data_IF_287542083817
#
_entry.id   IF_287542083817
#
_cell.length_a   1.000
_cell.length_b   1.000
_cell.length_c   1.000
_cell.angle_alpha   90.00
_cell.angle_beta   90.00
_cell.angle_gamma   90.00
#
_symmetry.space_group_name_H-M   'P 1'
#
loop_
_entity.id
_entity.type
_entity.pdbx_description
1 polymer ?
#
# COMPACT_ATOMS: atom_id res chain seq x y z
N UNK A 1 -41.32 -5.63 20.00
CA UNK A 1 -41.28 -5.90 18.71
C UNK A 1 -41.53 -7.00 17.56
N UNK A 2 -42.74 -7.10 17.92
CA UNK A 2 -43.68 -8.20 17.46
C UNK A 2 -45.08 -8.19 17.51
N UNK A 3 -45.44 -7.11 17.14
CA UNK A 3 -47.10 -7.07 16.94
C UNK A 3 -47.46 -5.89 15.59
N UNK A 4 -46.47 -5.40 14.95
CA UNK A 4 -46.98 -4.43 13.73
C UNK A 4 -46.62 -5.01 12.03
N UNK A 5 -46.61 -6.47 12.34
CA UNK A 5 -46.35 -7.41 10.75
C UNK A 5 -47.66 -7.87 10.48
N UNK A 6 -48.35 -7.69 11.87
CA UNK A 6 -49.95 -9.29 11.77
C UNK A 6 -50.99 -8.74 11.12
N UNK A 7 -51.50 -7.14 10.42
CA UNK A 7 -52.23 -6.20 10.10
C UNK A 7 -52.36 -6.30 8.75
N UNK A 8 -51.28 -6.69 8.04
CA UNK A 8 -51.40 -6.35 6.56
C UNK A 8 -51.82 -8.11 5.65
N UNK A 9 -52.38 -8.90 6.18
CA UNK A 9 -52.61 -10.72 5.76
C UNK A 9 -53.78 -10.53 5.36
N UNK A 10 -55.00 -10.09 5.88
CA UNK A 10 -56.21 -10.56 5.28
C UNK A 10 -56.84 -9.42 4.46
N UNK A 11 -56.36 -9.20 3.52
CA UNK A 11 -57.46 -8.76 2.09
C UNK A 11 -56.91 -9.00 0.51
N UNK A 12 -56.59 -9.85 0.14
CA UNK A 12 -56.24 -10.42 -1.28
C UNK A 12 -56.50 -11.32 -1.81
N UNK A 13 -58.20 -11.42 -1.80
CA UNK A 13 -59.01 -12.58 -2.31
C UNK A 13 -59.86 -11.75 -3.09
N UNK A 14 -59.62 -11.72 -4.79
CA UNK A 14 -59.79 -11.57 -6.24
C UNK A 14 -59.35 -10.32 -6.92
N UNK A 15 -58.41 -10.87 -7.39
CA UNK A 15 -59.03 -10.27 -9.10
C UNK A 15 -57.93 -11.31 -9.26
N UNK A 16 -58.23 -12.19 -10.42
CA UNK A 16 -57.56 -13.12 -11.83
C UNK A 16 -57.27 -12.13 -12.69
N UNK A 17 -56.46 -11.74 -13.44
CA UNK A 17 -55.88 -11.48 -14.80
C UNK A 17 -54.86 -10.51 -15.12
N UNK A 18 -54.16 -10.48 -15.74
CA UNK A 18 -53.05 -10.54 -16.26
C UNK A 18 -51.78 -10.08 -16.18
N UNK A 19 -50.84 -11.61 -16.76
CA UNK A 19 -49.67 -11.53 -16.82
C UNK A 19 -49.26 -9.96 -17.02
N UNK A 20 -48.61 -9.13 -15.80
CA UNK A 20 -47.81 -7.84 -16.30
C UNK A 20 -46.42 -8.51 -15.86
N UNK A 21 -45.14 -8.53 -17.50
CA UNK A 21 -43.79 -8.40 -17.41
C UNK A 21 -43.79 -7.61 -16.46
N UNK A 22 -42.91 -8.17 -14.93
CA UNK A 22 -42.52 -6.85 -13.81
C UNK A 22 -41.36 -6.62 -14.16
N UNK A 23 -41.00 -5.48 -14.86
CA UNK A 23 -40.25 -4.63 -15.49
C UNK A 23 -39.39 -4.78 -14.34
N UNK A 24 -37.94 -4.82 -14.36
CA UNK A 24 -37.04 -4.83 -13.38
C UNK A 24 -36.51 -2.70 -12.54
N UNK A 25 -37.02 -2.45 -11.63
CA UNK A 25 -36.81 -1.12 -10.67
C UNK A 25 -35.66 -0.42 -11.93
N UNK A 26 -35.73 0.39 -12.12
CA UNK A 26 -34.98 1.76 -12.97
C UNK A 26 -35.12 2.91 -12.14
N UNK A 27 -34.47 3.35 -11.72
CA UNK A 27 -34.42 4.76 -10.95
C UNK A 27 -32.97 6.07 -11.48
N UNK A 28 -33.36 7.19 -11.94
CA UNK A 28 -32.19 7.50 -11.79
C UNK A 28 -32.25 8.71 -11.59
N UNK A 29 -30.49 9.42 -11.76
CA UNK A 29 -30.00 10.04 -10.46
C UNK A 29 -30.97 11.56 -10.51
N UNK A 30 -31.93 12.23 -11.47
CA UNK A 30 -32.75 12.94 -11.45
C UNK A 30 -34.05 12.66 -10.71
N UNK A 31 -34.58 11.55 -10.54
CA UNK A 31 -35.54 11.08 -9.43
C UNK A 31 -35.34 11.08 -8.17
N UNK A 32 -34.23 10.92 -7.79
CA UNK A 32 -33.60 10.47 -6.55
C UNK A 32 -33.27 12.22 -6.23
N UNK A 33 -32.48 12.80 -6.36
CA UNK A 33 -32.59 14.49 -6.74
C UNK A 33 -33.68 14.94 -6.26
N UNK A 34 -34.70 15.10 -7.01
CA UNK A 34 -35.91 15.43 -6.84
C UNK A 34 -36.47 15.25 -5.65
N UNK A 35 -36.80 14.57 -4.58
CA UNK A 35 -36.81 13.98 -3.69
C UNK A 35 -35.42 14.53 -2.26
N UNK A 36 -34.85 14.95 -3.03
CA UNK A 36 -33.96 16.10 -1.55
C UNK A 36 -32.73 15.48 -1.45
N UNK A 37 -32.40 14.94 -2.20
CA UNK A 37 -30.58 14.38 -2.37
C UNK A 37 -29.67 15.40 -3.06
N UNK A 38 -29.20 15.66 -2.21
CA UNK A 38 -27.88 16.53 -3.12
C UNK A 38 -26.71 15.62 -3.92
N UNK A 39 -26.44 16.36 -4.96
CA UNK A 39 -25.77 16.15 -5.55
C UNK A 39 -24.16 15.45 -5.11
N UNK A 40 -24.04 14.12 -5.76
CA UNK A 40 -22.99 13.27 -5.20
C UNK A 40 -22.72 11.83 -4.82
N UNK A 41 -21.82 11.49 -4.00
CA UNK A 41 -21.74 9.81 -4.34
C UNK A 41 -23.01 9.29 -3.45
N UNK A 42 -24.23 9.73 -2.66
CA UNK A 42 -25.01 8.87 -1.72
C UNK A 42 -25.63 9.05 -2.56
N UNK A 43 -26.36 9.93 -4.73
CA UNK A 43 -27.10 9.72 -5.50
C UNK A 43 -27.02 8.08 -6.07
N UNK A 44 -25.82 7.79 -6.64
CA UNK A 44 -24.88 6.65 -7.23
C UNK A 44 -25.27 5.54 -5.67
N UNK A 45 -25.06 5.71 -4.82
CA UNK A 45 -25.34 4.56 -3.74
C UNK A 45 -26.79 3.90 -3.61
N UNK A 46 -27.42 5.00 -3.38
CA UNK A 46 -28.94 5.02 -3.23
C UNK A 46 -29.58 4.29 -4.83
N UNK A 47 -29.34 4.88 -6.05
CA UNK A 47 -29.75 4.07 -7.55
C UNK A 47 -29.24 2.40 -7.16
N UNK A 48 -27.74 2.19 -6.80
CA UNK A 48 -27.18 1.12 -7.01
C UNK A 48 -28.18 0.21 -5.76
N UNK A 49 -28.01 0.38 -4.40
CA UNK A 49 -28.97 -0.37 -3.60
C UNK A 49 -30.51 -0.13 -3.97
N UNK A 50 -31.27 0.81 -4.25
CA UNK A 50 -32.50 0.40 -4.34
C UNK A 50 -33.17 -0.93 -6.21
N UNK A 51 -31.62 -0.30 -6.68
CA UNK A 51 -31.92 -1.48 -8.64
C UNK A 51 -31.57 -3.12 -8.11
N UNK A 52 -30.79 -2.96 -7.06
CA UNK A 52 -30.31 -3.97 -6.54
C UNK A 52 -31.23 -4.86 -5.35
N UNK A 53 -31.71 -4.59 -4.54
CA UNK A 53 -32.33 -4.93 -3.13
C UNK A 53 -33.99 -4.94 -3.22
N UNK A 54 -34.19 -4.13 -4.18
CA UNK A 54 -35.64 -3.64 -4.11
C UNK A 54 -36.41 -3.34 -5.80
N UNK A 55 -35.23 -4.80 -6.32
CA UNK A 55 -35.67 -4.43 -7.71
C UNK A 55 -37.10 -5.06 -7.97
N UNK A 56 -38.41 -5.55 -6.82
CA UNK A 56 -39.62 -5.61 -7.26
C UNK A 56 -40.55 -5.06 -6.95
N UNK A 57 -40.10 -3.66 -6.17
CA UNK A 57 -40.81 -2.35 -6.07
C UNK A 57 -40.85 -1.62 -7.26
N UNK A 58 -41.96 -1.14 -7.43
CA UNK A 58 -42.21 0.54 -8.03
C UNK A 58 -41.36 1.44 -7.76
N UNK A 59 -41.07 2.40 -8.39
CA UNK A 59 -40.37 3.39 -8.48
C UNK A 59 -40.70 4.27 -7.52
N UNK A 60 -42.11 5.10 -7.33
CA UNK A 60 -42.95 5.49 -6.27
C UNK A 60 -42.34 5.02 -5.10
N UNK A 61 -42.84 3.35 -4.96
CA UNK A 61 -42.29 2.60 -3.29
C UNK A 61 -40.94 3.07 -3.31
N UNK A 62 -40.37 2.57 -4.32
CA UNK A 62 -38.55 2.99 -4.11
C UNK A 62 -37.93 4.31 -3.42
N UNK A 63 -39.23 5.51 -4.04
CA UNK A 63 -38.59 6.66 -3.83
C UNK A 63 -39.38 6.90 -2.63
N UNK A 64 -39.81 6.38 -2.21
CA UNK A 64 -40.83 6.95 -0.61
C UNK A 64 -39.62 6.32 0.36
N UNK A 65 -39.35 5.36 0.26
CA UNK A 65 -38.08 4.63 1.09
C UNK A 65 -36.84 5.64 0.82
N UNK A 66 -36.54 6.00 0.05
CA UNK A 66 -35.48 6.94 0.05
C UNK A 66 -35.79 7.85 0.68
N UNK A 67 -36.99 8.89 0.81
CA UNK A 67 -37.17 9.72 1.34
C UNK A 67 -37.19 9.60 3.01
N UNK A 68 -37.58 8.46 3.17
CA UNK A 68 -37.92 7.93 4.33
C UNK A 68 -36.36 7.92 5.02
N UNK A 69 -35.36 7.29 4.58
CA UNK A 69 -33.77 7.24 5.19
C UNK A 69 -33.59 8.59 4.82
N UNK A 70 -34.14 9.57 4.01
CA UNK A 70 -33.14 11.10 3.98
C UNK A 70 -34.08 11.79 5.10
N UNK A 71 -35.83 11.65 5.58
CA UNK A 71 -35.58 12.44 6.56
C UNK A 71 -34.87 12.03 7.89
N UNK A 72 -34.78 10.81 7.93
CA UNK A 72 -34.17 9.96 9.74
C UNK A 72 -33.09 9.34 8.93
N UNK A 73 -32.14 9.55 8.78
CA UNK A 73 -30.54 8.66 8.19
C UNK A 73 -30.46 7.77 9.69
N UNK A 74 -30.37 8.32 10.71
CA UNK A 74 -29.54 7.78 11.76
C UNK A 74 -30.75 6.30 12.23
N UNK A 75 -31.93 5.99 11.89
CA UNK A 75 -32.50 5.16 11.94
C UNK A 75 -32.54 3.96 11.03
N UNK A 76 -31.44 3.86 10.08
CA UNK A 76 -31.10 3.53 8.85
C UNK A 76 -29.92 2.84 9.13
N UNK A 77 -28.79 3.24 10.24
CA UNK A 77 -27.28 3.13 10.30
C UNK A 77 -26.86 1.35 10.37
N UNK A 78 -28.22 0.69 11.17
CA UNK A 78 -28.02 -0.74 11.79
C UNK A 78 -28.89 -1.63 10.40
N UNK A 79 -29.54 -0.76 9.38
CA UNK A 79 -30.18 -1.89 8.52
C UNK A 79 -29.40 -2.48 7.51
N UNK A 80 -29.11 -3.91 7.08
CA UNK A 80 -28.51 -4.43 6.75
C UNK A 80 -28.34 -4.34 4.67
N UNK A 81 -29.61 -3.13 4.44
CA UNK A 81 -29.66 -2.83 2.92
C UNK A 81 -28.88 -1.22 2.81
N UNK A 82 -30.14 -0.75 3.61
CA UNK A 82 -29.82 0.63 3.85
C UNK A 82 -29.08 1.82 4.57
N UNK A 83 -28.21 1.32 5.28
CA UNK A 83 -26.93 1.82 5.80
C UNK A 83 -26.00 2.76 4.88
N UNK A 84 -25.49 1.68 4.07
CA UNK A 84 -24.52 2.35 3.23
C UNK A 84 -24.96 3.87 2.54
N UNK A 85 -26.57 4.01 2.47
CA UNK A 85 -27.01 4.92 1.87
C UNK A 85 -27.19 6.45 3.20
N UNK A 86 -27.40 5.64 4.31
CA UNK A 86 -28.01 6.23 5.34
C UNK A 86 -26.25 6.73 6.03
N UNK A 87 -25.12 6.12 6.39
CA UNK A 87 -23.82 6.69 6.04
C UNK A 87 -23.34 7.52 5.54
N UNK A 88 -23.95 8.17 4.45
CA UNK A 88 -23.97 8.87 3.52
C UNK A 88 -24.30 10.11 3.43
N UNK A 89 -25.27 10.14 4.92
CA UNK A 89 -26.69 11.01 4.61
C UNK A 89 -26.38 11.65 6.20
N UNK A 90 -26.12 10.81 7.04
CA UNK A 90 -25.44 10.98 8.46
C UNK A 90 -24.18 12.13 8.09
N UNK A 91 -24.56 13.40 7.92
CA UNK A 91 -23.46 14.58 8.66
C UNK A 91 -22.78 14.32 9.59
N UNK A 92 -21.80 13.68 9.97
CA UNK A 92 -20.99 13.38 10.92
C UNK A 92 -20.22 14.55 10.82
N UNK A 93 -20.85 15.65 11.57
CA UNK A 93 -19.53 16.48 11.86
C UNK A 93 -18.20 16.03 12.12
N UNK A 94 -17.81 16.26 11.00
CA UNK A 94 -16.26 15.96 10.68
C UNK A 94 -15.68 17.60 11.56
N UNK A 95 -15.39 16.99 12.56
CA UNK A 95 -14.44 18.16 13.47
C UNK A 95 -13.07 18.76 12.67
N UNK A 96 -13.62 19.66 12.19
CA UNK A 96 -12.68 20.42 11.46
C UNK A 96 -11.31 20.71 11.59
N UNK A 97 -10.57 19.59 10.80
CA UNK A 97 -9.61 19.37 10.94
C UNK A 97 -8.59 20.44 10.86
N UNK A 98 -8.26 20.75 12.17
CA UNK A 98 -7.27 22.10 11.79
C UNK A 98 -5.85 21.86 11.35
N UNK A 99 -5.53 22.65 10.58
CA UNK A 99 -4.48 22.68 9.69
C UNK A 99 -3.05 22.80 11.02
N UNK A 100 -2.20 21.81 11.16
CA UNK A 100 -1.33 21.84 12.05
C UNK A 100 -0.06 21.88 11.99
N UNK A 101 0.34 23.50 12.25
CA UNK A 101 1.23 24.43 12.09
C UNK A 101 3.17 23.44 12.29
N UNK A 102 3.76 23.99 11.16
CA UNK A 102 5.11 23.57 11.60
C UNK A 102 5.80 24.15 12.51
N UNK A 103 6.72 24.04 13.35
CA UNK A 103 7.64 24.67 14.62
C UNK A 103 8.28 25.24 13.46
N UNK A 104 8.72 26.54 14.54
CA UNK A 104 9.59 27.85 14.03
C UNK A 104 11.08 27.04 13.80
N UNK A 105 11.38 26.95 14.72
CA UNK A 105 12.83 25.98 14.66
C UNK A 105 12.73 24.18 14.34
N UNK A 106 13.40 24.00 13.34
CA UNK A 106 13.57 21.95 13.41
C UNK A 106 14.15 21.68 14.72
N UNK A 107 14.29 20.03 14.15
CA UNK A 107 15.18 19.68 15.23
C UNK A 107 16.43 19.79 14.49
N UNK A 108 17.56 20.06 15.22
CA UNK A 108 19.00 19.36 14.97
C UNK A 108 18.87 17.85 13.68
N UNK A 109 19.58 17.98 12.84
CA UNK A 109 19.93 16.84 12.32
C UNK A 109 21.63 17.08 11.61
N UNK A 110 21.97 15.54 11.10
CA UNK A 110 23.50 15.90 10.55
C UNK A 110 23.56 16.05 8.99
N UNK A 111 24.42 16.48 8.58
CA UNK A 111 25.00 16.60 6.79
C UNK A 111 26.25 15.76 6.76
N UNK A 112 25.89 15.19 6.12
CA UNK A 112 27.02 13.88 5.86
C UNK A 112 26.94 14.55 3.79
N UNK A 113 28.93 14.56 3.45
CA UNK A 113 29.20 15.16 2.28
C UNK A 113 27.95 16.64 1.62
N UNK A 114 27.87 17.50 2.41
CA UNK A 114 27.22 18.88 1.66
C UNK A 114 27.26 19.21 0.59
N UNK A 115 28.47 19.15 0.29
CA UNK A 115 29.04 19.97 -0.95
C UNK A 115 28.19 19.12 -2.37
N UNK A 116 28.15 18.32 -2.06
CA UNK A 116 27.45 17.56 -3.17
C UNK A 116 25.86 17.00 -3.23
N UNK A 117 25.50 17.65 -2.36
CA UNK A 117 23.88 18.01 -2.11
C UNK A 117 22.86 18.84 -2.67
N UNK A 118 22.21 18.47 -3.75
CA UNK A 118 21.27 19.82 -4.16
C UNK A 118 20.44 20.23 -3.16
N UNK A 119 20.42 21.77 -3.21
CA UNK A 119 19.54 22.71 -2.53
C UNK A 119 18.00 22.21 -2.47
N UNK A 120 17.34 21.71 -3.30
CA UNK A 120 15.94 21.17 -2.98
C UNK A 120 16.14 20.07 -2.08
N UNK A 121 17.18 19.28 -1.63
CA UNK A 121 16.87 18.06 -0.97
C UNK A 121 17.61 18.52 0.55
N UNK A 122 17.91 19.33 0.81
CA UNK A 122 18.62 20.23 1.73
C UNK A 122 17.15 21.47 2.18
N UNK A 123 16.31 22.11 1.53
CA UNK A 123 15.09 22.03 1.69
C UNK A 123 13.80 21.24 2.37
N UNK A 124 13.73 20.34 1.82
CA UNK A 124 12.85 19.29 1.66
C UNK A 124 13.41 18.83 3.42
N UNK A 125 14.86 18.65 3.42
CA UNK A 125 14.94 18.35 5.10
C UNK A 125 15.12 18.89 6.12
N UNK A 126 15.00 20.17 6.05
CA UNK A 126 14.34 21.23 6.25
C UNK A 126 12.98 21.60 7.17
N UNK A 127 12.77 21.57 6.07
CA UNK A 127 11.15 21.04 5.99
C UNK A 127 10.30 19.92 7.15
N UNK A 128 11.32 18.86 6.81
CA UNK A 128 10.49 17.14 7.53
C UNK A 128 11.09 17.84 8.95
N UNK A 129 12.49 18.20 9.49
CA UNK A 129 12.40 18.68 10.16
C UNK A 129 11.95 19.97 11.59
N UNK A 130 10.92 20.51 10.46
CA UNK A 130 10.10 21.14 11.48
C UNK A 130 8.99 20.87 11.97
N UNK A 131 8.83 19.44 11.90
CA UNK A 131 7.32 18.79 12.16
C UNK A 131 7.50 18.51 13.45
N UNK A 132 6.29 18.81 14.11
CA UNK A 132 6.32 18.79 15.78
C UNK A 132 6.29 17.35 15.56
N UNK A 133 6.03 16.41 15.42
CA UNK A 133 6.57 14.62 15.77
C UNK A 133 8.23 14.00 15.18
N UNK A 134 8.62 14.93 14.66
CA UNK A 134 10.23 14.90 14.45
C UNK A 134 11.09 15.04 15.78
N UNK A 135 11.93 13.74 15.93
CA UNK A 135 13.07 14.29 17.13
C UNK A 135 14.74 14.18 16.38
N UNK A 136 15.04 13.94 15.61
CA UNK A 136 16.17 13.69 15.35
C UNK A 136 16.42 13.38 13.34
N UNK A 137 17.51 13.98 13.00
CA UNK A 137 17.49 13.89 11.43
C UNK A 137 19.27 13.72 11.18
N UNK A 138 19.12 13.16 9.70
CA UNK A 138 20.31 12.86 9.22
C UNK A 138 19.86 13.22 7.71
N UNK A 139 20.98 13.50 7.21
CA UNK A 139 20.85 13.66 5.31
C UNK A 139 22.45 13.10 4.88
N UNK A 140 22.36 12.07 3.98
CA UNK A 140 23.41 11.07 3.05
C UNK A 140 24.04 11.75 2.35
N UNK A 141 25.44 11.48 1.58
CA UNK A 141 25.71 12.14 1.02
C UNK A 141 25.48 12.17 -0.17
N UNK A 142 24.58 11.28 -1.03
CA UNK A 142 23.64 10.98 -2.42
C UNK A 142 22.59 11.38 -1.98
N UNK A 143 22.10 12.04 -0.78
CA UNK A 143 20.84 13.07 -1.13
C UNK A 143 20.17 13.76 -2.17
N UNK A 144 19.12 13.58 -2.29
CA UNK A 144 18.71 14.17 -4.04
C UNK A 144 17.27 14.75 -3.29
N UNK A 145 16.57 15.30 -4.03
CA UNK A 145 14.83 15.96 -4.21
C UNK A 145 14.09 14.61 -4.64
N UNK A 146 13.17 14.36 -3.55
CA UNK A 146 12.12 13.65 -3.54
C UNK A 146 10.90 14.04 -3.56
N UNK A 147 9.90 13.38 -3.12
CA UNK A 147 8.55 14.10 -3.00
C UNK A 147 7.79 14.77 -1.72
N UNK A 148 8.55 14.22 -0.71
CA UNK A 148 8.12 14.55 1.05
C UNK A 148 9.59 14.95 1.63
N UNK A 149 10.45 13.81 2.45
CA UNK A 149 11.47 13.27 2.56
C UNK A 149 12.58 13.22 1.56
N UNK A 150 13.11 13.79 1.09
CA UNK A 150 14.51 14.09 0.65
C UNK A 150 14.76 12.49 0.16
N UNK A 151 15.30 11.52 -0.69
CA UNK A 151 15.74 10.39 -0.84
C UNK A 151 17.55 10.88 -0.38
N UNK A 152 17.89 9.63 0.61
CA UNK A 152 18.88 9.49 1.42
C UNK A 152 18.53 11.24 2.84
N UNK A 153 17.56 11.40 3.06
CA UNK A 153 17.16 11.45 4.06
C UNK A 153 16.89 10.66 5.42
N UNK A 154 16.76 10.59 6.64
CA UNK A 154 16.66 10.11 7.53
C UNK A 154 15.98 10.98 8.64
N UNK A 155 14.59 10.60 8.75
CA UNK A 155 14.04 11.32 10.11
C UNK A 155 13.91 10.14 10.78
N UNK A 156 14.25 10.68 12.11
CA UNK A 156 13.38 10.15 13.48
C UNK A 156 11.80 10.56 14.07
N UNK A 157 11.25 10.19 14.18
CA UNK A 157 9.54 10.83 14.57
C UNK A 157 8.99 9.76 15.83
N UNK A 158 8.17 10.93 16.77
CA UNK A 158 7.83 10.47 18.02
C UNK A 158 6.39 9.79 18.10
N UNK A 159 6.46 8.49 17.86
CA UNK A 159 4.86 7.50 17.74
C UNK A 159 4.54 7.73 16.50
N UNK A 160 4.65 8.27 15.91
CA UNK A 160 4.30 8.16 14.08
C UNK A 160 5.06 7.66 13.08
N UNK A 161 4.32 7.32 12.09
CA UNK A 161 4.53 7.05 10.51
C UNK A 161 4.30 7.61 9.85
N UNK A 162 5.28 7.96 8.55
CA UNK A 162 5.06 8.60 7.69
C UNK A 162 4.75 7.56 6.10
N UNK A 163 3.33 7.64 5.86
CA UNK A 163 3.64 6.47 4.85
C UNK A 163 4.09 6.95 3.50
N UNK A 164 4.70 8.03 3.32
CA UNK A 164 5.08 8.85 1.82
C UNK A 164 7.23 9.12 2.06
N UNK A 165 6.78 8.79 3.27
CA UNK A 165 8.78 8.81 3.60
C UNK A 165 8.92 7.76 3.40
N UNK A 166 8.21 6.01 3.50
CA UNK A 166 8.64 5.22 3.82
C UNK A 166 8.75 5.27 2.30
N UNK A 167 7.87 5.72 0.98
CA UNK A 167 8.12 5.49 -0.31
C UNK A 167 6.44 4.44 -1.13
N UNK A 168 7.01 4.82 -2.21
CA UNK A 168 5.60 4.08 -2.69
C UNK A 168 5.77 2.39 -3.15
N UNK A 169 7.14 2.30 -3.07
CA UNK A 169 7.87 0.77 -3.41
C UNK A 169 8.11 0.28 -2.00
N UNK A 170 7.46 0.11 -0.94
CA UNK A 170 7.81 -0.12 0.80
C UNK A 170 8.59 -1.68 0.29
N UNK A 171 9.71 -1.48 1.00
CA UNK A 171 10.82 -3.02 0.87
C UNK A 171 11.80 -3.12 0.07
N UNK A 172 11.60 -1.93 -1.19
CA UNK A 172 12.32 -2.21 -1.87
C UNK A 172 13.94 -2.44 -1.51
N UNK A 173 14.21 -3.39 -2.40
CA UNK A 173 16.03 -3.86 -1.80
C UNK A 173 16.77 -4.03 -3.16
N UNK A 174 18.11 -4.79 -2.40
CA UNK A 174 18.83 -5.18 -3.35
C UNK A 174 18.74 -6.58 -2.80
N UNK A 175 19.00 -7.70 -3.52
CA UNK A 175 19.95 -9.08 -3.13
C UNK A 175 20.61 -9.56 -3.95
N UNK A 176 22.14 -9.86 -3.18
CA UNK A 176 22.89 -10.91 -4.12
C UNK A 176 23.10 -12.17 -3.41
N UNK A 177 23.35 -12.87 -4.50
CA UNK A 177 23.44 -14.41 -4.77
C UNK A 177 24.85 -14.78 -4.99
N UNK A 178 25.83 -15.22 -4.40
CA UNK A 178 27.33 -15.43 -4.81
C UNK A 178 27.36 -17.02 -4.90
N UNK A 179 27.85 -17.23 -6.03
CA UNK A 179 28.02 -18.94 -6.69
C UNK A 179 29.97 -19.35 -6.60
N UNK A 180 30.03 -20.34 -6.35
CA UNK A 180 31.21 -21.29 -7.17
C UNK A 180 31.39 -20.93 -8.77
N UNK A 181 31.45 -20.28 -8.90
CA UNK A 181 31.55 -19.63 -10.50
C UNK A 181 32.73 -19.26 -10.56
N UNK A 182 33.48 -19.46 -11.37
CA UNK A 182 34.71 -18.47 -11.41
C UNK A 182 34.23 -17.63 -13.25
N UNK A 183 34.68 -16.13 -12.79
CA UNK A 183 34.29 -14.73 -13.10
C UNK A 183 34.45 -15.30 -14.98
N UNK A 184 35.22 -15.75 -15.49
CA UNK A 184 35.87 -16.23 -16.45
C UNK A 184 34.73 -16.78 -17.20
N UNK A 185 33.71 -17.69 -16.59
CA UNK A 185 32.75 -18.41 -16.70
C UNK A 185 31.75 -17.66 -17.66
N UNK A 186 31.60 -16.25 -17.07
CA UNK A 186 30.33 -15.06 -17.22
C UNK A 186 30.70 -15.08 -19.06
N UNK A 187 31.75 -15.08 -19.85
CA UNK A 187 31.69 -14.45 -21.03
C UNK A 187 31.67 -16.02 -21.35
N UNK A 188 32.48 -17.13 -21.13
CA UNK A 188 32.30 -18.22 -21.62
C UNK A 188 30.68 -19.13 -21.98
N UNK A 189 30.09 -18.70 -21.05
CA UNK A 189 28.61 -18.74 -21.19
C UNK A 189 27.76 -17.76 -21.13
N UNK A 190 27.88 -16.72 -21.95
CA UNK A 190 26.94 -15.45 -21.78
C UNK A 190 26.15 -16.17 -22.43
N UNK A 191 25.80 -16.46 -23.56
CA UNK A 191 24.63 -16.58 -24.22
C UNK A 191 23.18 -17.59 -23.27
N UNK A 192 24.11 -18.45 -22.36
CA UNK A 192 23.18 -19.16 -21.72
C UNK A 192 23.05 -18.66 -20.30
N UNK A 193 24.02 -17.75 -19.90
CA UNK A 193 23.21 -16.97 -18.96
C UNK A 193 22.35 -15.94 -18.79
N UNK A 194 22.68 -15.05 -20.03
CA UNK A 194 21.53 -14.35 -20.84
C UNK A 194 19.85 -14.95 -21.37
N UNK A 195 19.94 -16.41 -21.51
CA UNK A 195 18.64 -16.87 -21.92
C UNK A 195 17.99 -17.31 -20.36
N UNK A 196 18.74 -17.74 -19.54
CA UNK A 196 18.17 -18.05 -18.05
C UNK A 196 17.78 -16.91 -17.61
N UNK A 197 18.72 -15.41 -17.62
CA UNK A 197 17.96 -14.35 -16.84
C UNK A 197 16.71 -14.00 -17.77
N UNK A 198 16.68 -14.12 -19.19
CA UNK A 198 15.09 -13.65 -20.14
C UNK A 198 14.05 -14.55 -19.12
N UNK A 199 14.29 -16.06 -19.05
CA UNK A 199 13.73 -16.79 -18.97
C UNK A 199 13.00 -17.31 -17.75
N UNK A 200 13.68 -16.67 -16.41
CA UNK A 200 13.50 -16.82 -14.99
C UNK A 200 12.97 -15.56 -14.43
N UNK A 201 12.92 -14.21 -15.96
CA UNK A 201 12.65 -12.99 -14.81
C UNK A 201 11.10 -11.81 -15.74
N UNK A 202 10.75 -11.52 -14.82
CA UNK A 202 9.69 -10.85 -15.47
C UNK A 202 8.87 -9.45 -15.12
N UNK A 203 10.12 -8.45 -16.13
CA UNK A 203 9.83 -7.00 -16.25
C UNK A 203 8.80 -6.84 -16.87
N UNK A 204 7.83 -5.35 -16.31
CA UNK A 204 6.91 -4.50 -16.55
C UNK A 204 6.10 -4.26 -15.41
N UNK A 205 5.62 -3.19 -15.20
CA UNK A 205 4.27 -2.43 -14.47
C UNK A 205 3.09 -3.49 -14.45
N UNK A 206 2.98 -3.90 -13.10
CA UNK A 206 1.37 -4.78 -13.51
C UNK A 206 1.34 -6.28 -13.93
N UNK A 207 2.52 -6.91 -14.74
CA UNK A 207 3.06 -8.03 -15.39
C UNK A 207 2.84 -8.79 -13.57
N UNK A 208 2.19 -10.12 -14.32
CA UNK A 208 1.58 -11.31 -13.67
C UNK A 208 2.11 -12.46 -14.56
N UNK A 209 2.26 -13.99 -13.34
CA UNK A 209 2.38 -15.14 -13.77
C UNK A 209 1.60 -15.82 -14.14
N UNK A 210 1.76 -16.35 -15.16
CA UNK A 210 0.27 -17.29 -15.42
C UNK A 210 -0.12 -18.71 -14.44
N UNK A 211 1.65 -18.91 -14.19
CA UNK A 211 1.75 -19.98 -12.92
C UNK A 211 2.01 -19.57 -11.63
N UNK A 212 1.05 -20.18 -10.69
CA UNK A 212 1.21 -19.51 -9.48
C UNK A 212 2.24 -19.76 -8.74
N UNK A 213 3.27 -19.23 -7.72
CA UNK A 213 4.18 -19.56 -6.65
C UNK A 213 3.93 -19.51 -5.89
N UNK A 214 3.84 -20.69 -4.88
CA UNK A 214 3.19 -20.79 -3.38
C UNK A 214 4.88 -20.72 -2.75
N UNK A 215 3.94 -19.74 -1.77
CA UNK A 215 5.10 -19.00 -0.65
C UNK A 215 3.98 -18.65 0.63
N UNK A 216 4.88 -19.00 1.96
CA UNK A 216 4.28 -18.69 3.13
C UNK A 216 4.14 -17.09 3.30
N UNK A 217 4.40 -16.06 2.83
CA UNK A 217 4.38 -14.76 3.01
C UNK A 217 2.51 -14.79 1.94
N UNK A 218 2.22 -15.49 1.55
CA UNK A 218 1.04 -15.15 0.94
C UNK A 218 -0.11 -15.89 2.32
N UNK A 219 0.41 -16.08 2.92
CA UNK A 219 -0.76 -16.83 4.29
C UNK A 219 -0.17 -16.12 5.49
N UNK A 220 0.39 -15.17 5.32
CA UNK A 220 0.04 -13.90 6.64
C UNK A 220 -1.19 -13.74 6.63
N UNK A 221 -1.83 -13.75 8.23
CA UNK A 221 -2.78 -13.73 8.54
C UNK A 221 -3.42 -11.75 8.36
N UNK A 222 -2.62 -10.89 8.37
CA UNK A 222 -2.47 -9.62 7.91
C UNK A 222 -3.60 -9.15 6.72
N UNK A 223 -3.65 -10.66 5.79
CA UNK A 223 -4.19 -10.47 4.42
C UNK A 223 -5.65 -10.45 5.24
N UNK A 224 -6.17 -11.51 6.10
CA UNK A 224 -7.71 -11.76 6.38
C UNK A 224 -8.01 -10.78 7.54
N UNK A 225 -7.23 -10.14 8.38
CA UNK A 225 -7.56 -9.55 9.63
C UNK A 225 -7.83 -8.33 8.45
N UNK A 226 -7.18 -7.20 8.39
CA UNK A 226 -6.89 -6.12 7.70
C UNK A 226 -7.86 -5.98 6.36
N UNK A 227 -9.36 -5.48 6.06
CA UNK A 227 -9.80 -5.44 5.14
C UNK A 227 -9.50 -4.64 3.53
N UNK A 228 -8.75 -3.54 4.05
CA UNK A 228 -8.32 -3.23 3.01
C UNK A 228 -6.83 -4.45 1.97
N UNK A 229 -6.82 -5.28 2.21
CA UNK A 229 -5.57 -6.09 2.23
C UNK A 229 -6.56 -7.30 1.29
N UNK A 230 -7.44 -8.03 1.78
CA UNK A 230 -8.24 -8.95 1.38
C UNK A 230 -8.10 -9.26 -0.46
N UNK A 231 -8.32 -8.02 -1.26
CA UNK A 231 -8.83 -8.24 -2.62
C UNK A 231 -6.99 -8.11 -2.98
N UNK A 232 -6.39 -7.38 -2.55
CA UNK A 232 -5.03 -7.66 -2.85
C UNK A 232 -4.06 -8.91 -2.90
N UNK A 233 -4.43 -9.57 -1.49
CA UNK A 233 -3.56 -11.16 -2.27
C UNK A 233 -3.79 -12.44 -3.26
N UNK A 234 -4.90 -11.88 -4.00
CA UNK A 234 -4.95 -12.67 -5.04
C UNK A 234 -3.93 -11.90 -6.16
N UNK A 235 -3.40 -10.64 -6.00
CA UNK A 235 -2.80 -9.74 -6.97
C UNK A 235 -1.32 -10.37 -6.87
N UNK A 236 -0.93 -10.08 -5.33
CA UNK A 236 -0.07 -10.54 -4.51
C UNK A 236 0.82 -11.72 -5.07
N UNK A 237 -0.41 -12.95 -5.13
CA UNK A 237 0.03 -14.46 -5.81
C UNK A 237 0.84 -14.23 -6.71
N UNK A 238 -0.03 -13.95 -7.90
CA UNK A 238 0.51 -13.68 -9.24
C UNK A 238 1.90 -12.85 -9.73
N UNK A 239 1.71 -11.54 -8.73
CA UNK A 239 3.04 -10.98 -8.16
C UNK A 239 4.30 -11.48 -8.35
N UNK A 240 4.43 -12.53 -7.68
CA UNK A 240 5.46 -12.85 -6.26
C UNK A 240 6.62 -13.69 -7.75
N UNK A 241 7.94 -12.93 -7.92
CA UNK A 241 9.20 -13.28 -8.47
C UNK A 241 8.68 -12.73 -9.48
N UNK A 242 7.86 -12.27 -9.85
CA UNK A 242 8.25 -10.55 -10.85
C UNK A 242 9.20 -9.75 -10.72
N UNK A 243 9.83 -9.21 -11.65
CA UNK A 243 10.88 -8.32 -11.40
C UNK A 243 10.73 -7.10 -11.43
N UNK A 244 9.07 -6.38 -11.89
CA UNK A 244 8.68 -5.22 -11.51
C UNK A 244 8.92 -4.21 -12.94
N UNK A 245 9.30 -3.14 -12.77
CA UNK A 245 9.66 -1.61 -13.74
C UNK A 245 10.27 -0.82 -13.37
N UNK A 246 10.85 0.27 -13.87
CA UNK A 246 11.40 1.32 -13.10
C UNK A 246 13.08 1.14 -13.13
N UNK A 247 13.54 1.54 -11.89
CA UNK A 247 15.07 1.05 -12.03
C UNK A 247 15.26 -0.08 -10.91
N UNK A 248 14.27 -1.26 -11.36
CA UNK A 248 14.16 -2.82 -11.21
C UNK A 248 14.86 -3.06 -12.13
N UNK A 249 16.11 -4.47 -11.92
CA UNK A 249 16.97 -4.72 -12.72
C UNK A 249 17.25 -6.37 -12.05
N UNK A 250 17.85 -7.53 -12.74
CA UNK A 250 18.65 -8.78 -12.24
C UNK A 250 19.45 -9.15 -13.16
N UNK A 251 21.03 -9.11 -12.55
CA UNK A 251 21.95 -9.29 -13.52
C UNK A 251 23.16 -9.92 -12.45
N UNK A 252 24.02 -10.80 -13.90
CA UNK A 252 24.97 -11.68 -13.24
C UNK A 252 26.73 -10.48 -13.07
N UNK A 253 27.23 -10.35 -12.44
CA UNK A 253 28.48 -9.85 -12.18
C UNK A 253 29.34 -10.63 -11.38
N UNK A 254 30.38 -10.03 -11.51
CA UNK A 254 31.78 -10.76 -10.65
C UNK A 254 31.89 -10.05 -9.48
N UNK A 255 32.03 -10.67 -8.32
CA UNK A 255 31.89 -10.35 -7.03
C UNK A 255 33.52 -10.74 -6.62
N UNK A 256 34.09 -9.75 -5.68
CA UNK A 256 35.25 -9.82 -5.71
C UNK A 256 35.04 -9.73 -3.64
N UNK A 257 35.36 -10.79 -2.87
CA UNK A 257 35.98 -11.22 -1.94
C UNK A 257 37.02 -10.52 -1.00
N UNK A 258 37.20 -9.22 -0.42
CA UNK A 258 39.08 -9.00 -0.10
C UNK A 258 39.51 -8.95 0.96
N UNK A 259 38.25 -9.45 1.61
CA UNK A 259 38.48 -9.72 3.43
C UNK A 259 38.14 -11.02 3.85
N UNK A 260 39.14 -11.38 4.47
CA UNK A 260 38.47 -13.17 5.46
C UNK A 260 37.57 -12.70 6.62
N UNK A 261 37.49 -11.46 7.00
CA UNK A 261 36.64 -11.50 7.97
C UNK A 261 34.95 -11.12 7.39
N UNK A 262 34.79 -11.20 6.18
CA UNK A 262 33.47 -10.76 5.83
C UNK A 262 32.81 -11.84 6.43
N UNK A 263 31.17 -10.95 6.95
CA UNK A 263 29.89 -11.49 7.14
C UNK A 263 29.13 -13.05 6.76
N UNK A 264 29.93 -13.11 5.42
CA UNK A 264 29.41 -14.28 4.55
C UNK A 264 30.09 -14.95 4.49
N UNK A 265 31.47 -16.02 5.63
CA UNK A 265 32.27 -16.48 5.88
C UNK A 265 33.04 -17.24 4.67
N UNK A 266 33.13 -16.70 3.51
CA UNK A 266 33.06 -17.02 2.03
C UNK A 266 34.68 -16.27 1.98
N UNK A 267 35.82 -17.63 2.05
CA UNK A 267 37.07 -17.04 1.40
C UNK A 267 37.36 -16.12 0.44
N UNK A 268 38.19 -15.72 0.71
CA UNK A 268 38.73 -14.12 -0.59
C UNK A 268 39.17 -14.88 -1.40
N UNK A 269 38.25 -13.97 -2.97
CA UNK A 269 38.47 -14.72 -4.06
C UNK A 269 37.37 -13.87 -4.78
N UNK A 270 37.04 -14.58 -5.97
CA UNK A 270 36.67 -14.01 -7.15
C UNK A 270 35.45 -14.73 -7.17
N UNK A 271 34.12 -14.57 -7.86
CA UNK A 271 33.11 -15.07 -7.85
C UNK A 271 32.11 -14.72 -8.88
N UNK A 272 31.01 -15.00 -9.19
CA UNK A 272 29.67 -14.90 -10.12
C UNK A 272 28.60 -14.65 -9.13
N UNK A 273 28.00 -13.24 -8.90
CA UNK A 273 27.39 -13.11 -8.46
C UNK A 273 25.88 -12.65 -9.23
N UNK A 274 24.30 -13.06 -9.11
CA UNK A 274 23.28 -12.57 -9.26
C UNK A 274 22.94 -11.48 -7.97
N UNK A 275 22.82 -10.40 -9.15
CA UNK A 275 21.81 -9.28 -8.15
C UNK A 275 21.37 -8.81 -8.45
N UNK A 276 20.23 -9.07 -7.91
CA UNK A 276 19.07 -8.09 -8.28
C UNK A 276 18.27 -6.76 -7.29
N UNK A 277 17.55 -5.84 -7.96
CA UNK A 277 16.74 -4.68 -7.48
C UNK A 277 15.45 -4.77 -8.21
N UNK A 278 14.71 -4.70 -6.70
CA UNK A 278 13.08 -5.06 -6.79
C UNK A 278 12.84 -4.80 -5.50
N UNK A 279 11.09 -4.60 -5.14
CA UNK A 279 10.31 -4.65 -4.67
C UNK A 279 9.13 -5.47 -3.93
N UNK A 280 8.08 -4.52 -3.63
CA UNK A 280 7.19 -5.36 -3.36
C UNK A 280 5.66 -5.47 -4.13
N UNK A 281 6.10 -4.43 -5.24
CA UNK A 281 5.10 -4.90 -6.68
C UNK A 281 3.87 -3.90 -6.04
N UNK A 282 2.71 -4.59 -6.66
CA UNK A 282 1.57 -4.11 -7.07
C UNK A 282 0.77 -3.72 -5.41
N UNK A 283 1.33 -5.10 -4.54
CA UNK A 283 1.00 -4.78 -2.56
C UNK A 283 1.67 -4.06 -2.06
N UNK A 284 2.89 -3.26 -2.05
CA UNK A 284 3.71 -2.33 -1.49
C UNK A 284 2.50 -0.39 -2.05
N UNK A 285 2.82 -1.31 -3.40
CA UNK A 285 2.15 0.35 -3.97
C UNK A 285 0.64 0.60 -3.20
N UNK A 286 0.01 -0.11 -3.39
CA UNK A 286 -1.57 0.35 -3.19
C UNK A 286 -1.59 0.25 -1.53
N UNK A 287 -1.14 -0.36 -0.75
CA UNK A 287 -0.50 -0.14 0.90
C UNK A 287 -0.52 1.47 0.70
N UNK A 288 0.87 2.22 0.35
CA UNK A 288 1.24 3.14 0.43
C UNK A 288 0.83 3.68 -0.43
N UNK A 289 -0.39 4.32 -1.10
CA UNK A 289 -1.53 5.00 -1.47
C UNK A 289 -2.49 5.09 -1.02
N UNK A 290 -2.96 4.10 -0.67
CA UNK A 290 -4.02 3.66 0.17
C UNK A 290 -4.13 4.75 1.97
N UNK A 291 -2.90 4.47 2.79
CA UNK A 291 -2.23 4.80 3.73
C UNK A 291 -1.66 6.64 4.02
N UNK A 292 -1.26 6.82 2.66
CA UNK A 292 -0.80 8.35 2.30
C UNK A 292 -2.21 8.67 2.39
N UNK A 293 -3.21 8.70 1.84
CA UNK A 293 -4.00 9.74 2.14
C UNK A 293 -4.87 9.46 3.04
N UNK A 294 -5.38 8.35 3.93
CA UNK A 294 -5.60 8.41 5.05
C UNK A 294 -4.97 9.36 5.80
N UNK A 295 -3.33 9.59 5.77
CA UNK A 295 -2.50 10.25 6.25
C UNK A 295 -2.71 11.65 6.70
N UNK A 296 -2.92 12.01 4.99
CA UNK A 296 -3.14 13.50 4.98
C UNK A 296 -4.69 14.08 4.81
N UNK A 297 -5.58 13.05 5.30
CA UNK A 297 -7.30 13.40 5.69
C UNK A 297 -7.10 13.66 7.41
N UNK A 298 -6.03 12.98 8.15
CA UNK A 298 -6.13 12.98 9.15
C UNK A 298 -5.21 14.04 9.97
N UNK A 299 -4.03 13.80 9.39
CA UNK A 299 -2.79 15.06 9.83
C UNK A 299 -2.82 16.22 8.26
N UNK A 300 -3.68 17.13 8.68
CA UNK A 300 -3.56 18.28 7.46
C UNK A 300 -2.09 19.04 7.99
N UNK A 301 -1.25 19.13 7.02
CA UNK A 301 -0.30 19.78 7.17
C UNK A 301 -0.11 21.00 5.90
N UNK A 302 0.71 22.11 6.58
CA UNK A 302 0.77 23.44 5.04
C UNK A 302 1.51 22.81 3.91
N UNK A 303 1.22 23.23 2.89
CA UNK A 303 1.03 22.81 1.16
C UNK A 303 2.33 22.29 0.94
N UNK A 304 3.54 23.40 1.44
CA UNK A 304 5.32 22.68 1.69
C UNK A 304 5.18 21.18 2.59
N UNK A 305 4.39 20.95 3.18
CA UNK A 305 4.70 20.03 3.82
C UNK A 305 3.51 18.91 4.10
N UNK A 306 2.34 18.83 3.18
CA UNK A 306 1.61 18.20 2.81
C UNK A 306 2.21 16.39 2.81
N UNK A 307 3.07 16.35 2.23
CA UNK A 307 3.47 14.42 1.74
C UNK A 307 4.39 13.93 2.91
N UNK A 308 4.59 15.27 4.52
CA UNK A 308 5.53 14.37 5.05
C UNK A 308 4.11 14.02 6.54
N UNK A 309 2.33 14.05 5.78
CA UNK A 309 1.33 13.80 7.14
C UNK A 309 1.69 12.19 7.44
N UNK A 310 1.10 12.08 8.65
CA UNK A 310 1.90 10.92 9.29
C UNK A 310 0.56 10.26 10.14
N UNK A 311 0.93 8.77 10.47
CA UNK A 311 -0.24 8.27 11.10
C UNK A 311 0.03 7.91 12.76
N UNK A 312 -0.43 8.65 13.65
CA UNK A 312 -0.32 7.92 14.79
C UNK A 312 -0.13 6.67 15.10
N UNK A 313 0.79 6.06 15.90
CA UNK A 313 0.96 4.20 16.08
C UNK A 313 -0.08 4.19 17.23
N UNK A 314 -0.57 4.68 17.70
CA UNK A 314 -1.83 4.20 18.62
C UNK A 314 -2.92 4.47 18.05
N UNK A 315 -3.18 5.09 17.02
CA UNK A 315 -4.39 4.58 15.97
C UNK A 315 -4.49 3.69 15.25
N UNK A 316 -5.74 2.97 15.15
CA UNK A 316 -6.45 1.85 13.93
C UNK A 316 -5.63 2.02 12.69
N UNK A 317 -5.81 3.27 12.22
CA UNK A 317 -4.85 3.40 11.02
C UNK A 317 -3.34 3.31 10.85
N UNK A 318 -2.68 3.51 12.08
CA UNK A 318 -1.25 3.71 12.18
C UNK A 318 -0.53 2.07 12.39
N UNK A 319 -1.11 1.53 12.98
CA UNK A 319 -1.03 0.46 13.21
C UNK A 319 -1.22 -0.64 12.05
N UNK A 320 -2.70 -0.55 11.58
CA UNK A 320 -2.96 -0.87 10.44
C UNK A 320 -1.83 -0.77 9.44
N UNK A 321 -1.36 0.21 9.49
CA UNK A 321 0.16 0.62 8.22
C UNK A 321 0.97 -0.06 8.45
N UNK A 322 1.80 0.18 10.03
CA UNK A 322 2.64 -0.57 10.49
C UNK A 322 2.82 -2.38 9.99
N UNK A 323 1.79 -2.72 10.20
CA UNK A 323 1.70 -4.14 10.07
C UNK A 323 1.76 -4.28 8.35
N UNK A 324 0.78 -3.76 7.32
CA UNK A 324 0.72 -4.03 5.99
C UNK A 324 2.39 -3.63 5.96
N UNK A 325 2.77 -2.60 5.88
CA UNK A 325 4.30 -2.32 5.84
C UNK A 325 5.36 -3.65 5.77
N UNK A 326 4.98 -3.47 7.05
CA UNK A 326 5.78 -5.39 7.07
C UNK A 326 5.22 -6.66 6.14
N UNK A 327 4.40 -6.53 6.42
CA UNK A 327 3.79 -7.60 4.74
C UNK A 327 4.36 -7.48 4.01
N UNK A 328 4.32 -5.92 3.34
CA UNK A 328 5.04 -5.48 2.05
C UNK A 328 6.62 -5.96 1.83
N UNK A 329 7.03 -5.66 2.98
CA UNK A 329 8.68 -5.75 3.59
C UNK A 329 9.27 -7.30 3.07
N UNK A 330 8.13 -8.16 3.95
CA UNK A 330 8.79 -9.48 3.64
C UNK A 330 8.06 -9.86 2.20
N UNK A 331 7.11 -9.49 1.92
CA UNK A 331 6.72 -9.93 0.07
C UNK A 331 7.86 -9.49 -0.81
N UNK A 332 8.37 -8.36 -0.73
CA UNK A 332 9.41 -8.01 -1.50
C UNK A 332 10.32 -8.94 -0.86
N UNK A 333 10.91 -9.35 0.16
CA UNK A 333 11.66 -10.30 0.51
C UNK A 333 11.76 -11.89 -0.56
N UNK A 334 10.38 -12.37 -0.57
CA UNK A 334 10.17 -13.26 -0.93
C UNK A 334 10.03 -13.07 -2.52
N UNK A 335 10.13 -11.76 -3.20
CA UNK A 335 9.55 -11.61 -4.40
C UNK A 335 11.46 -11.76 -5.34
N UNK A 336 12.64 -11.40 -4.31
CA UNK A 336 13.55 -11.66 -4.49
C UNK A 336 14.35 -12.90 -4.46
N UNK A 337 14.25 -13.91 -2.94
CA UNK A 337 14.17 -15.10 -3.10
C UNK A 337 13.93 -16.16 -4.09
N UNK A 338 12.60 -15.95 -4.67
CA UNK A 338 11.97 -16.72 -5.62
C UNK A 338 12.24 -16.38 -7.10
N UNK A 339 12.82 -14.84 -6.88
CA UNK A 339 13.65 -14.76 -8.72
C UNK A 339 15.10 -15.15 -8.24
N UNK A 340 16.04 -15.33 -7.36
CA UNK A 340 16.97 -16.01 -7.19
C UNK A 340 17.43 -16.98 -7.31
N UNK A 341 15.95 -18.42 -6.92
CA UNK A 341 15.47 -19.43 -6.78
C UNK A 341 15.79 -20.29 -8.06
N UNK A 342 14.86 -19.02 -8.39
CA UNK A 342 14.28 -19.86 -10.49
C UNK A 342 15.84 -19.81 -11.35
N UNK A 343 16.44 -18.63 -11.15
CA UNK A 343 17.62 -18.34 -11.61
C UNK A 343 18.75 -19.54 -11.48
N UNK A 344 19.22 -20.06 -10.14
CA UNK A 344 20.19 -20.59 -9.13
C UNK A 344 19.60 -21.80 -9.75
N UNK A 345 18.64 -22.25 -9.73
CA UNK A 345 18.14 -23.71 -10.60
C UNK A 345 18.35 -24.09 -12.29
N UNK A 346 17.62 -22.54 -12.72
CA UNK A 346 18.08 -22.94 -14.26
C UNK A 346 19.24 -22.99 -14.32
N UNK A 347 20.25 -22.24 -14.15
CA UNK A 347 21.68 -22.32 -14.41
C UNK A 347 22.52 -23.79 -13.37
N UNK A 348 21.59 -24.54 -12.76
CA UNK A 348 22.65 -25.67 -11.77
C UNK A 348 23.57 -25.27 -10.88
N UNK A 349 22.99 -24.37 -10.09
CA UNK A 349 23.98 -23.91 -9.15
C UNK A 349 23.38 -23.65 -8.16
N UNK A 350 24.42 -23.46 -6.83
CA UNK A 350 23.05 -23.31 -5.47
C UNK A 350 24.26 -22.61 -4.69
N UNK A 351 23.37 -21.47 -4.47
CA UNK A 351 24.56 -19.73 -4.00
C UNK A 351 25.13 -20.45 -2.60
N UNK A 352 26.49 -20.34 -2.41
CA UNK A 352 27.32 -20.25 -1.47
C UNK A 352 26.84 -18.96 -0.58
N UNK A 353 26.24 -17.97 -0.43
CA UNK A 353 26.24 -17.39 0.56
C UNK A 353 24.68 -16.14 -0.58
N UNK A 354 23.95 -15.50 0.45
CA UNK A 354 23.22 -14.84 0.07
C UNK A 354 22.95 -13.75 1.12
N UNK A 355 23.20 -12.48 0.49
CA UNK A 355 22.92 -11.29 1.73
C UNK A 355 21.98 -10.07 0.80
N UNK A 356 20.82 -9.57 1.45
CA UNK A 356 19.96 -8.56 1.13
C UNK A 356 19.86 -7.09 2.33
N UNK A 357 19.33 -6.17 1.69
CA UNK A 357 19.41 -4.94 2.56
C UNK A 357 18.25 -4.34 1.50
N UNK A 358 17.57 -3.60 2.35
CA UNK A 358 16.60 -3.25 1.92
C UNK A 358 16.35 -1.57 2.63
N UNK A 359 15.42 -0.90 1.60
CA UNK A 359 15.63 0.35 1.85
C UNK A 359 14.20 1.32 1.31
N UNK A 360 13.39 2.16 1.81
CA UNK A 360 12.23 2.63 1.75
C UNK A 360 11.03 1.91 2.49
N UNK A 361 11.61 1.73 4.10
CA UNK A 361 10.72 1.23 5.21
C UNK A 361 10.78 2.32 6.10
N UNK A 362 10.38 1.80 7.12
CA UNK A 362 10.36 2.24 8.66
C UNK A 362 10.80 1.34 9.45
N UNK A 363 11.60 1.69 10.67
CA UNK A 363 12.21 0.82 11.92
C UNK A 363 11.89 1.69 13.16
N UNK A 364 11.27 0.44 14.44
CA UNK A 364 11.14 1.30 15.50
C UNK A 364 12.78 1.00 15.70
N UNK A 365 13.32 2.05 16.57
CA UNK A 365 14.84 2.23 16.78
C UNK A 365 15.08 2.82 18.38
N UNK A 366 15.62 2.54 19.04
CA UNK A 366 16.16 3.44 20.14
C UNK A 366 17.48 4.82 20.00
N UNK A 367 16.61 5.65 19.87
CA UNK A 367 17.69 6.94 20.22
C UNK A 367 17.78 7.42 21.35
N UNK A 368 18.96 7.58 22.29
CA UNK A 368 19.22 8.13 23.11
C UNK A 368 18.13 7.60 24.23
N UNK A 369 17.45 6.43 24.28
CA UNK A 369 16.69 5.70 25.24
C UNK A 369 15.60 6.00 25.30
N UNK A 370 15.12 6.76 23.96
CA UNK A 370 13.89 6.79 23.49
C UNK A 370 13.31 6.07 22.48
N UNK A 371 12.30 5.13 22.31
CA UNK A 371 11.54 5.04 20.93
C UNK A 371 11.26 5.48 19.97
N UNK A 372 12.13 5.61 19.20
CA UNK A 372 11.56 6.20 17.62
C UNK A 372 11.15 5.46 16.44
N UNK A 373 10.35 6.34 15.66
CA UNK A 373 10.37 5.47 13.97
C UNK A 373 10.95 6.13 13.14
N UNK A 374 12.06 5.33 12.59
CA UNK A 374 13.25 6.13 11.42
C UNK A 374 13.03 5.69 10.65
N UNK A 375 12.52 7.13 9.67
CA UNK A 375 11.84 6.54 8.00
C UNK A 375 13.40 6.93 7.23
#
# INVERSE_FOLDING_TARGET
>A
ITKALCVLSENLGALCGKNKTMNKLKLTGKQIRAIGYEEGPVVSVAMHTMCTHFKHHTEDEALQILKEVLATPENYLADEVLSKIAEKLVVVEEEAVTEIPLNETGVEYNIFGAKHIEEGALLQMQTAAKLPVAVAGALMPDAHQGYGLPIGGVLATNNAIIPYAVGVDIGCRMCLSIFAIEPDELKKREANFQRELVANTLFGAGREFTERTEHEVLDRKEFSEIIFLQPLQHKALKQLGTSGSGNHFVEFGKVEITDVSNTMNLPVGNYVGLLSHSGSRGLGANIANHYTQIAMQKTVLPKEAKHLAWLDLDTEAGMEYWLAMNLAGDYASACHHTIHAKIAKAIGEKPLAMVENHHNFAWKEKLNGQDVIVH
#
